data_IF_912860691262
#
_entry.id   IF_912860691262
#
_cell.length_a   1.000
_cell.length_b   1.000
_cell.length_c   1.000
_cell.angle_alpha   90.00
_cell.angle_beta   90.00
_cell.angle_gamma   90.00
#
_symmetry.space_group_name_H-M   'P 1'
#
loop_
_entity.id
_entity.type
_entity.pdbx_description
1 polymer ?
#
# COMPACT_ATOMS: atom_id res chain seq x y z
N UNK A 1 -42.17 8.89 -7.03
CA UNK A 1 -41.30 8.98 -5.40
C UNK A 1 -40.88 7.54 -5.74
N UNK A 2 -39.42 7.60 -5.26
CA UNK A 2 -38.78 6.26 -4.51
C UNK A 2 -39.86 5.60 -3.65
N UNK A 3 -40.29 4.23 -4.02
CA UNK A 3 -40.77 3.45 -3.19
C UNK A 3 -40.20 2.63 -1.94
N UNK A 4 -40.04 2.89 -1.06
CA UNK A 4 -39.57 1.93 -0.40
C UNK A 4 -39.20 0.60 -0.30
N UNK A 5 -40.76 -0.01 -0.43
CA UNK A 5 -40.62 -1.27 -0.72
C UNK A 5 -40.26 -2.44 -1.81
N UNK A 6 -40.18 -1.27 -2.90
CA UNK A 6 -39.10 -1.23 -4.12
C UNK A 6 -37.49 -1.31 -4.26
N UNK A 7 -37.16 -0.83 -3.33
CA UNK A 7 -36.05 -0.23 -2.64
C UNK A 7 -35.33 -1.39 -1.98
N UNK A 8 -36.27 -1.89 -0.45
CA UNK A 8 -36.16 -2.92 -0.09
C UNK A 8 -36.00 -4.38 -1.04
N UNK A 9 -36.49 -4.35 -1.83
CA UNK A 9 -36.56 -5.68 -3.02
C UNK A 9 -35.66 -5.09 -3.77
N UNK A 10 -35.31 -4.32 -4.16
CA UNK A 10 -33.79 -4.33 -5.33
C UNK A 10 -32.54 -4.71 -4.21
N UNK A 11 -32.63 -4.65 -3.01
CA UNK A 11 -31.48 -4.44 -2.11
C UNK A 11 -31.45 -6.00 -1.74
N UNK A 12 -32.35 -6.67 -1.99
CA UNK A 12 -32.59 -7.78 -1.24
C UNK A 12 -32.13 -8.90 -2.62
N UNK A 13 -32.56 -8.51 -3.70
CA UNK A 13 -32.01 -9.67 -4.52
C UNK A 13 -32.77 -8.57 -6.18
N UNK A 14 -31.04 -7.53 -6.10
CA UNK A 14 -31.21 -6.62 -6.99
C UNK A 14 -31.50 -7.30 -8.89
N UNK A 15 -31.32 -8.51 -9.41
CA UNK A 15 -31.30 -9.84 -10.29
C UNK A 15 -33.00 -9.55 -10.79
N UNK A 16 -33.30 -10.41 -9.97
CA UNK A 16 -35.03 -10.70 -9.60
C UNK A 16 -35.70 -9.14 -9.45
N UNK A 17 -35.62 -8.00 -8.99
CA UNK A 17 -35.66 -6.84 -8.97
C UNK A 17 -36.38 -6.27 -10.35
N UNK A 18 -34.91 -6.42 -11.04
CA UNK A 18 -34.85 -5.93 -12.68
C UNK A 18 -35.61 -6.49 -13.58
N UNK A 19 -35.77 -8.11 -13.60
CA UNK A 19 -36.68 -8.98 -13.80
C UNK A 19 -38.17 -9.05 -13.87
N UNK A 20 -38.07 -8.30 -12.76
CA UNK A 20 -39.67 -7.80 -12.52
C UNK A 20 -40.44 -6.78 -13.22
N UNK A 21 -39.63 -5.73 -13.72
CA UNK A 21 -40.01 -4.22 -14.22
C UNK A 21 -40.57 -4.50 -15.39
N UNK A 22 -41.63 -3.32 -15.81
CA UNK A 22 -41.72 -3.43 -17.19
C UNK A 22 -41.24 -2.13 -17.41
N UNK A 23 -40.98 -1.74 -18.18
CA UNK A 23 -39.69 -0.66 -19.17
C UNK A 23 -40.06 0.16 -19.73
N UNK A 24 -41.34 0.18 -20.58
CA UNK A 24 -42.20 1.21 -21.30
C UNK A 24 -42.96 1.87 -20.69
N UNK A 25 -42.92 1.76 -19.42
CA UNK A 25 -43.74 2.40 -18.79
C UNK A 25 -42.82 3.16 -17.65
N UNK A 26 -42.28 2.67 -17.63
CA UNK A 26 -40.82 3.26 -16.59
C UNK A 26 -40.77 4.53 -16.04
N UNK A 27 -41.54 5.49 -14.50
CA UNK A 27 -41.19 6.61 -14.19
C UNK A 27 -39.94 6.87 -13.81
N UNK A 28 -39.75 8.06 -13.19
CA UNK A 28 -38.31 8.68 -12.45
C UNK A 28 -38.05 7.60 -11.34
N UNK A 29 -39.12 7.38 -10.63
CA UNK A 29 -38.50 6.50 -9.40
C UNK A 29 -38.48 5.27 -9.69
N UNK A 30 -38.99 4.42 -10.61
CA UNK A 30 -38.73 3.19 -10.96
C UNK A 30 -37.48 2.92 -11.41
N UNK A 31 -36.77 4.17 -12.42
CA UNK A 31 -35.33 4.21 -13.16
C UNK A 31 -34.90 4.28 -11.53
N UNK A 32 -34.77 5.17 -10.81
CA UNK A 32 -33.75 5.22 -9.60
C UNK A 32 -33.74 4.03 -8.93
N UNK A 33 -35.01 3.10 -8.81
CA UNK A 33 -34.64 2.15 -8.07
C UNK A 33 -33.76 0.83 -8.88
N UNK A 34 -34.09 1.15 -10.20
CA UNK A 34 -33.20 0.33 -11.06
C UNK A 34 -31.76 0.34 -10.88
N UNK A 35 -31.82 2.06 -11.41
CA UNK A 35 -30.00 2.65 -10.66
C UNK A 35 -29.09 1.67 -9.65
N UNK A 36 -30.11 1.66 -8.50
CA UNK A 36 -29.70 0.88 -7.58
C UNK A 36 -29.40 -0.78 -7.54
N UNK A 37 -30.56 -1.36 -8.23
CA UNK A 37 -30.28 -2.70 -8.18
C UNK A 37 -29.24 -3.07 -9.65
N UNK A 38 -28.84 -1.76 -10.35
CA UNK A 38 -27.88 -2.29 -11.49
C UNK A 38 -26.45 -2.00 -10.47
N UNK A 39 -26.38 -1.21 -9.75
CA UNK A 39 -25.57 -0.86 -8.80
C UNK A 39 -24.99 -1.72 -8.19
N UNK A 40 -25.72 -2.00 -6.92
CA UNK A 40 -25.44 -3.55 -6.56
C UNK A 40 -25.17 -5.04 -7.20
N UNK A 41 -25.63 -5.02 -8.29
CA UNK A 41 -25.44 -6.35 -9.25
C UNK A 41 -24.25 -5.69 -9.64
N UNK A 42 -23.40 -4.74 -10.13
CA UNK A 42 -21.92 -4.48 -10.59
C UNK A 42 -20.94 -4.51 -9.83
N UNK A 43 -21.36 -4.64 -8.62
CA UNK A 43 -20.15 -5.10 -7.19
C UNK A 43 -20.52 -6.18 -6.97
N UNK A 44 -21.18 -7.04 -7.10
CA UNK A 44 -21.91 -8.59 -7.09
C UNK A 44 -21.13 -9.46 -8.14
N UNK A 45 -21.90 -9.03 -9.51
CA UNK A 45 -21.35 -9.78 -10.49
C UNK A 45 -21.66 -8.88 -12.00
N UNK A 46 -20.34 -8.58 -12.09
CA UNK A 46 -19.91 -7.57 -13.31
C UNK A 46 -21.34 -7.94 -14.62
N UNK A 47 -20.76 -8.95 -14.79
CA UNK A 47 -20.89 -9.45 -16.25
C UNK A 47 -22.44 -9.84 -16.30
N UNK A 48 -23.19 -9.94 -15.01
CA UNK A 48 -24.37 -10.12 -15.06
C UNK A 48 -25.18 -8.32 -15.05
N UNK A 49 -24.24 -7.89 -14.47
CA UNK A 49 -24.79 -6.28 -14.47
C UNK A 49 -24.79 -6.04 -15.88
N UNK A 50 -24.04 -5.82 -16.78
CA UNK A 50 -23.27 -5.50 -17.59
C UNK A 50 -24.53 -5.67 -18.88
N UNK A 51 -24.86 -7.36 -19.03
CA UNK A 51 -26.11 -7.84 -19.82
C UNK A 51 -26.97 -6.74 -19.76
N UNK A 52 -27.38 -7.43 -18.27
CA UNK A 52 -29.22 -6.50 -17.97
C UNK A 52 -28.87 -4.92 -18.60
N UNK A 53 -27.86 -4.64 -18.36
CA UNK A 53 -27.61 -2.74 -18.29
C UNK A 53 -27.90 -3.05 -19.89
N UNK A 54 -27.40 -3.77 -20.74
CA UNK A 54 -27.61 -4.26 -22.52
C UNK A 54 -29.53 -4.15 -22.75
N UNK A 55 -30.32 -4.60 -22.23
CA UNK A 55 -31.41 -4.96 -22.21
C UNK A 55 -32.22 -3.69 -21.56
N UNK A 56 -31.82 -2.55 -21.13
CA UNK A 56 -32.52 -1.43 -19.94
C UNK A 56 -32.06 -0.40 -20.61
N UNK A 57 -30.74 -0.34 -20.57
CA UNK A 57 -30.21 1.08 -20.86
C UNK A 57 -30.73 2.31 -21.54
N UNK A 58 -31.90 1.91 -22.77
CA UNK A 58 -32.52 2.75 -23.73
C UNK A 58 -33.46 3.24 -23.11
N UNK A 59 -33.87 3.10 -21.83
CA UNK A 59 -34.94 3.83 -21.05
C UNK A 59 -34.27 4.47 -20.15
N UNK A 60 -32.72 4.85 -19.48
CA UNK A 60 -32.20 5.66 -19.22
C UNK A 60 -31.77 7.21 -19.91
N UNK A 61 -31.85 8.41 -19.48
CA UNK A 61 -31.12 9.29 -19.86
C UNK A 61 -29.58 9.60 -19.86
N UNK A 62 -29.38 9.58 -21.21
CA UNK A 62 -27.49 9.37 -21.22
C UNK A 62 -26.27 9.71 -20.54
N UNK A 63 -26.69 10.87 -19.57
CA UNK A 63 -26.35 10.69 -18.52
C UNK A 63 -26.16 9.86 -17.29
N UNK A 64 -27.35 9.48 -17.02
CA UNK A 64 -27.38 8.16 -16.44
C UNK A 64 -27.02 7.19 -16.98
N UNK A 65 -26.87 7.05 -18.50
CA UNK A 65 -25.75 5.75 -18.63
C UNK A 65 -24.88 6.00 -19.42
N UNK A 66 -23.98 7.26 -18.97
CA UNK A 66 -22.62 7.34 -18.96
C UNK A 66 -21.99 7.20 -17.60
N UNK A 67 -23.01 7.52 -16.49
CA UNK A 67 -22.73 7.17 -15.21
C UNK A 67 -22.49 5.82 -14.30
N UNK A 68 -23.89 5.18 -15.16
CA UNK A 68 -23.22 3.56 -14.86
C UNK A 68 -22.41 3.15 -15.62
N UNK A 69 -22.31 3.22 -16.85
CA UNK A 69 -20.74 2.54 -17.23
C UNK A 69 -19.79 2.96 -16.19
N UNK A 70 -19.58 4.71 -16.26
CA UNK A 70 -18.06 4.79 -15.27
C UNK A 70 -18.24 3.76 -13.93
N UNK A 71 -19.47 3.48 -13.71
CA UNK A 71 -19.82 2.11 -12.05
C UNK A 71 -19.18 0.85 -12.52
N UNK A 72 -20.01 0.67 -13.55
CA UNK A 72 -19.83 -0.87 -13.74
C UNK A 72 -18.11 -1.07 -14.43
N UNK A 73 -17.26 -0.57 -14.88
CA UNK A 73 -16.26 -0.57 -15.28
C UNK A 73 -15.08 -0.18 -13.88
N UNK A 74 -15.54 0.76 -12.94
CA UNK A 74 -14.55 0.73 -11.36
C UNK A 74 -15.32 -0.58 -10.60
N UNK A 75 -16.31 -1.36 -10.69
CA UNK A 75 -16.42 -2.56 -9.94
C UNK A 75 -15.83 -3.54 -10.54
N UNK A 76 -15.91 -3.80 -12.02
CA UNK A 76 -14.90 -4.75 -12.88
C UNK A 76 -13.31 -4.27 -12.48
N UNK A 77 -12.48 -3.15 -12.95
CA UNK A 77 -11.13 -3.08 -12.65
C UNK A 77 -11.23 -3.27 -11.03
N UNK A 78 -11.84 -2.96 -10.25
CA UNK A 78 -11.66 -3.64 -8.62
C UNK A 78 -11.56 -5.16 -8.58
N UNK A 79 -11.95 -5.95 -10.03
CA UNK A 79 -12.11 -7.27 -9.44
C UNK A 79 -10.84 -7.97 -10.96
N UNK A 80 -10.32 -6.79 -11.38
CA UNK A 80 -9.54 -7.19 -12.53
C UNK A 80 -9.76 -7.76 -13.54
N UNK A 81 -11.07 -7.43 -13.67
CA UNK A 81 -11.80 -7.31 -15.15
C UNK A 81 -11.12 -6.87 -16.59
N UNK A 82 -10.93 -7.50 -17.40
CA UNK A 82 -10.23 -7.07 -18.89
C UNK A 82 -10.84 -5.93 -19.49
N UNK A 83 -12.15 -6.31 -19.33
CA UNK A 83 -13.66 -5.20 -20.23
C UNK A 83 -13.59 -4.65 -19.17
N UNK A 84 -13.26 -3.58 -18.43
CA UNK A 84 -13.48 -2.63 -17.28
C UNK A 84 -12.67 -1.50 -18.17
N UNK A 85 -11.57 -1.48 -19.31
CA UNK A 85 -11.35 -0.45 -19.75
C UNK A 85 -12.18 -0.26 -20.67
N UNK A 86 -12.89 -0.93 -21.66
CA UNK A 86 -14.48 -0.60 -22.32
C UNK A 86 -15.29 -0.43 -22.15
N UNK A 87 -15.80 -0.61 -20.27
CA UNK A 87 -16.65 -0.22 -20.19
C UNK A 87 -16.54 1.42 -19.20
N UNK A 88 -15.33 1.52 -18.89
CA UNK A 88 -14.73 3.14 -18.46
C UNK A 88 -15.03 3.73 -20.14
N UNK A 89 -14.62 3.63 -21.50
CA UNK A 89 -14.67 4.23 -22.46
C UNK A 89 -16.21 4.75 -22.91
N UNK A 90 -17.14 3.44 -22.54
CA UNK A 90 -18.57 3.71 -22.60
C UNK A 90 -18.84 4.59 -21.92
N UNK A 91 -18.42 5.24 -20.63
CA UNK A 91 -18.90 6.22 -19.40
C UNK A 91 -18.44 7.55 -20.67
N UNK A 92 -17.82 7.94 -21.37
CA UNK A 92 -17.32 8.83 -22.15
C UNK A 92 -17.00 10.02 -21.32
N UNK A 93 -17.85 11.04 -21.49
CA UNK A 93 -17.45 12.27 -20.23
C UNK A 93 -17.92 12.10 -18.94
N UNK A 94 -18.42 10.99 -18.78
CA UNK A 94 -18.95 10.79 -17.36
C UNK A 94 -17.78 11.63 -16.01
N UNK A 95 -18.72 12.35 -15.16
CA UNK A 95 -17.28 12.57 -14.13
C UNK A 95 -17.53 11.67 -13.09
N UNK A 96 -16.39 11.42 -13.14
CA UNK A 96 -15.65 9.94 -12.39
C UNK A 96 -15.37 10.89 -10.74
N UNK A 97 -15.80 9.89 -9.76
CA UNK A 97 -15.15 10.43 -8.46
C UNK A 97 -13.87 9.43 -8.35
N UNK A 98 -13.09 10.43 -7.67
CA UNK A 98 -11.22 9.88 -6.94
C UNK A 98 -11.48 8.64 -7.30
N UNK A 99 -11.89 7.67 -6.92
CA UNK A 99 -11.82 6.25 -6.63
C UNK A 99 -12.01 5.71 -8.16
N UNK A 100 -12.89 5.95 -8.75
CA UNK A 100 -13.20 6.03 -10.13
C UNK A 100 -12.53 6.10 -10.93
N UNK A 101 -11.76 7.24 -10.69
CA UNK A 101 -10.53 7.50 -11.74
C UNK A 101 -9.40 7.28 -11.54
N UNK A 102 -9.13 6.74 -10.50
CA UNK A 102 -8.01 5.82 -10.05
C UNK A 102 -8.05 4.59 -10.97
N UNK A 103 -8.89 4.08 -10.37
CA UNK A 103 -9.14 2.55 -11.19
C UNK A 103 -9.64 2.25 -12.65
N UNK A 104 -9.74 3.88 -13.23
CA UNK A 104 -9.71 3.50 -14.90
C UNK A 104 -8.08 3.74 -15.29
N UNK A 105 -7.17 4.39 -14.51
CA UNK A 105 -6.09 4.14 -14.88
C UNK A 105 -5.19 2.69 -14.18
N UNK A 106 -5.83 2.06 -13.48
CA UNK A 106 -5.16 1.08 -12.72
C UNK A 106 -5.28 0.06 -13.69
N UNK A 107 -7.50 0.36 -14.35
CA UNK A 107 -7.21 -0.55 -15.76
C UNK A 107 -6.90 -0.97 -16.72
N UNK A 108 -6.24 0.49 -16.89
CA UNK A 108 -5.47 0.80 -18.14
C UNK A 108 -4.09 0.57 -18.39
N UNK A 109 -3.57 0.10 -16.75
CA UNK A 109 -1.94 -0.44 -16.40
C UNK A 109 -1.95 -1.70 -16.47
N UNK A 110 -2.43 -2.35 -16.14
CA UNK A 110 -2.82 -3.74 -16.10
C UNK A 110 -3.15 -4.36 -17.91
N UNK A 111 -3.66 -3.88 -18.69
CA UNK A 111 -3.56 -4.17 -19.96
C UNK A 111 -2.76 -2.94 -20.76
N UNK A 112 -1.87 -2.57 -20.43
CA UNK A 112 -0.81 -1.92 -20.80
C UNK A 112 -1.36 -0.67 -22.09
N UNK A 113 -2.67 -0.29 -21.76
CA UNK A 113 -2.83 0.72 -22.63
C UNK A 113 -2.71 2.09 -22.47
N UNK A 114 -1.26 2.55 -22.77
CA UNK A 114 -0.83 3.41 -22.80
C UNK A 114 -1.34 5.17 -22.63
N UNK A 115 -2.34 5.14 -23.97
CA UNK A 115 -3.31 5.89 -24.32
C UNK A 115 -4.38 5.65 -23.51
N UNK A 116 -4.70 5.26 -22.52
CA UNK A 116 -5.77 5.14 -22.14
C UNK A 116 -5.37 5.45 -20.78
N UNK A 117 -4.28 5.46 -20.47
CA UNK A 117 -3.07 5.78 -18.69
C UNK A 117 -3.39 7.77 -18.99
N UNK A 118 -2.64 7.69 -20.26
CA UNK A 118 -2.81 9.40 -19.99
C UNK A 118 -3.70 10.09 -20.44
N UNK A 119 -4.77 9.23 -20.91
CA UNK A 119 -5.85 10.14 -21.32
C UNK A 119 -7.03 10.10 -19.72
N UNK A 120 -6.79 8.96 -18.97
CA UNK A 120 -7.54 8.70 -17.56
C UNK A 120 -7.04 9.78 -16.51
N UNK A 121 -5.77 9.93 -16.78
CA UNK A 121 -4.92 10.55 -15.61
C UNK A 121 -5.18 12.31 -15.92
N UNK A 122 -5.78 13.00 -17.56
CA UNK A 122 -5.67 14.05 -17.65
C UNK A 122 -7.12 14.68 -17.38
N UNK A 123 -8.62 13.24 -17.64
CA UNK A 123 -9.35 13.47 -17.10
C UNK A 123 -9.32 13.69 -15.62
N UNK A 124 -8.33 13.64 -14.74
CA UNK A 124 -8.34 13.91 -13.39
C UNK A 124 -8.57 15.48 -12.70
N UNK A 125 -9.23 15.39 -11.70
CA UNK A 125 -9.32 16.84 -11.32
C UNK A 125 -7.69 16.97 -10.78
N UNK A 126 -7.20 18.47 -10.96
CA UNK A 126 -5.99 18.85 -10.55
C UNK A 126 -5.36 18.51 -9.29
N UNK A 127 -5.85 18.37 -8.09
CA UNK A 127 -5.11 18.10 -7.10
C UNK A 127 -5.41 16.20 -7.21
N UNK A 128 -5.83 16.13 -7.75
CA UNK A 128 -6.09 14.32 -7.80
C UNK A 128 -4.43 14.26 -8.79
N UNK A 129 -4.90 14.94 -9.99
CA UNK A 129 -3.32 14.61 -10.81
C UNK A 129 -2.04 14.61 -10.79
N UNK A 130 -2.18 15.89 -9.73
CA UNK A 130 -0.44 16.26 -8.89
C UNK A 130 -0.44 15.45 -7.72
N UNK A 131 -1.20 14.60 -7.53
CA UNK A 131 -0.35 13.07 -6.71
C UNK A 131 0.73 12.28 -7.38
N UNK A 132 1.59 12.25 -6.53
CA UNK A 132 2.63 11.43 -6.87
C UNK A 132 2.44 10.47 -7.80
N UNK A 133 1.76 9.36 -7.50
CA UNK A 133 1.08 8.31 -8.45
C UNK A 133 0.80 8.68 -9.61
N UNK A 134 0.17 9.33 -9.79
CA UNK A 134 -0.50 9.92 -11.33
C UNK A 134 0.50 10.85 -11.93
N UNK A 135 1.58 11.89 -11.50
CA UNK A 135 2.45 12.12 -11.83
C UNK A 135 3.49 10.75 -12.44
N UNK A 136 4.15 9.89 -12.17
CA UNK A 136 4.20 9.09 -12.07
C UNK A 136 4.28 7.97 -13.39
N UNK A 137 3.04 7.52 -13.55
CA UNK A 137 2.00 7.18 -14.48
C UNK A 137 2.07 7.95 -15.71
N UNK A 138 2.11 9.27 -15.55
CA UNK A 138 1.89 9.97 -16.54
C UNK A 138 3.00 10.01 -17.40
N UNK A 139 4.27 10.12 -16.64
CA UNK A 139 5.60 10.28 -17.62
C UNK A 139 5.72 9.18 -17.87
N UNK A 140 5.35 7.81 -17.27
CA UNK A 140 5.44 6.61 -17.84
C UNK A 140 4.94 6.19 -19.21
N UNK A 141 3.32 6.97 -19.46
CA UNK A 141 2.77 7.11 -20.64
C UNK A 141 3.48 7.64 -21.72
N UNK A 142 3.42 9.04 -21.21
CA UNK A 142 4.57 9.77 -22.06
C UNK A 142 5.74 9.02 -23.12
N UNK A 143 6.33 8.79 -21.64
CA UNK A 143 7.91 7.94 -22.30
C UNK A 143 7.38 6.51 -23.38
N UNK A 144 6.20 5.88 -23.11
CA UNK A 144 6.28 4.64 -23.99
C UNK A 144 5.22 4.96 -25.02
N UNK A 145 4.94 6.35 -25.23
CA UNK A 145 4.76 6.69 -26.40
C UNK A 145 5.78 7.91 -27.37
N UNK A 146 6.84 7.28 -26.69
CA UNK A 146 8.19 8.15 -27.43
C UNK A 146 8.46 9.99 -26.82
N UNK A 147 7.56 10.05 -26.03
CA UNK A 147 7.65 11.54 -25.52
C UNK A 147 8.74 11.97 -24.39
N UNK A 148 9.50 11.59 -25.10
CA UNK A 148 10.50 11.26 -23.55
C UNK A 148 11.02 12.51 -22.96
N UNK A 149 10.94 13.76 -23.73
CA UNK A 149 11.39 15.10 -23.34
C UNK A 149 10.32 15.56 -22.62
N UNK A 150 8.95 14.96 -22.70
CA UNK A 150 7.84 15.67 -21.55
C UNK A 150 7.73 14.70 -20.61
N UNK A 151 7.72 13.17 -20.80
CA UNK A 151 8.44 12.51 -19.16
C UNK A 151 9.47 12.75 -18.33
N UNK A 152 10.70 12.90 -18.98
CA UNK A 152 11.72 13.89 -17.92
C UNK A 152 11.50 14.87 -16.74
N UNK A 153 10.22 16.00 -18.12
CA UNK A 153 10.14 16.75 -17.38
C UNK A 153 9.25 16.50 -15.95
N UNK A 154 8.43 15.36 -15.64
CA UNK A 154 8.06 15.14 -15.03
C UNK A 154 8.41 14.95 -13.88
N UNK A 155 9.30 13.37 -14.37
CA UNK A 155 10.59 12.79 -13.76
C UNK A 155 11.12 13.54 -12.38
N UNK A 156 12.14 14.87 -13.09
CA UNK A 156 12.99 15.12 -12.68
C UNK A 156 12.86 16.15 -11.08
N UNK A 157 11.34 16.60 -11.32
CA UNK A 157 11.18 17.30 -9.47
C UNK A 157 10.45 16.23 -9.13
N UNK A 158 9.52 15.45 -9.25
CA UNK A 158 9.37 13.60 -8.56
C UNK A 158 10.48 13.37 -8.11
N UNK A 159 11.14 12.72 -8.71
CA UNK A 159 12.75 11.88 -7.99
C UNK A 159 13.35 12.99 -7.05
N UNK A 160 13.22 14.08 -6.57
CA UNK A 160 13.45 14.52 -5.10
C UNK A 160 12.38 14.65 -3.83
N UNK A 161 11.71 13.63 -4.28
CA UNK A 161 10.20 12.89 -3.41
C UNK A 161 11.43 11.70 -2.63
N UNK A 162 10.79 11.86 -1.44
CA UNK A 162 11.46 10.22 -0.42
C UNK A 162 10.35 8.67 -0.84
N UNK A 163 9.26 9.06 -1.25
CA UNK A 163 8.25 8.27 -1.34
C UNK A 163 8.39 6.76 -2.67
N UNK A 164 7.38 6.16 -3.28
CA UNK A 164 7.71 5.17 -4.05
C UNK A 164 8.01 5.42 -5.10
N UNK A 165 6.97 6.67 -4.97
CA UNK A 165 7.19 7.57 -6.83
C UNK A 165 8.12 8.37 -7.51
N UNK A 166 8.98 8.96 -6.01
CA UNK A 166 9.87 9.78 -6.53
C UNK A 166 11.36 8.92 -6.47
N UNK A 167 11.24 7.83 -5.95
CA UNK A 167 12.40 6.59 -5.78
C UNK A 167 12.12 5.91 -7.67
N UNK A 168 10.78 5.50 -8.29
CA UNK A 168 10.89 5.28 -9.39
C UNK A 168 11.36 6.42 -10.52
N UNK A 169 10.54 7.88 -10.18
CA UNK A 169 10.59 8.66 -11.23
C UNK A 169 12.67 8.60 -11.14
N UNK A 170 13.30 9.03 -10.07
CA UNK A 170 14.93 8.86 -10.28
C UNK A 170 15.22 7.32 -11.02
N UNK A 171 14.97 6.30 -11.00
CA UNK A 171 15.13 5.27 -11.57
C UNK A 171 15.26 5.17 -13.02
N UNK A 172 13.68 6.15 -13.90
CA UNK A 172 13.98 5.92 -15.00
C UNK A 172 14.68 7.01 -15.83
N UNK A 173 14.85 8.36 -14.77
CA UNK A 173 16.05 8.98 -15.24
C UNK A 173 17.50 8.56 -15.13
N UNK A 174 17.55 6.98 -14.97
CA UNK A 174 18.92 6.79 -14.32
C UNK A 174 20.03 7.61 -13.37
N UNK A 175 18.78 8.44 -12.75
CA UNK A 175 19.36 9.42 -11.91
C UNK A 175 19.52 8.61 -10.57
N UNK A 176 21.29 8.19 -10.38
CA UNK A 176 21.53 7.97 -9.04
C UNK A 176 21.59 8.72 -8.12
N UNK A 177 20.85 10.30 -8.03
CA UNK A 177 21.20 10.98 -6.89
C UNK A 177 20.89 11.21 -6.06
N UNK A 178 19.29 10.94 -6.21
CA UNK A 178 18.37 10.31 -4.97
C UNK A 178 19.18 9.11 -3.70
N UNK A 179 19.78 8.20 -4.68
CA UNK A 179 20.86 7.41 -3.73
C UNK A 179 22.29 7.90 -3.42
N UNK A 180 22.26 9.03 -3.95
CA UNK A 180 23.37 9.90 -3.59
C UNK A 180 23.16 10.96 -2.20
N UNK A 181 22.17 11.10 -1.93
CA UNK A 181 21.57 12.22 -0.49
C UNK A 181 23.03 11.66 0.24
N UNK A 182 23.86 12.52 0.74
CA UNK A 182 25.73 12.27 1.19
C UNK A 182 24.20 12.37 2.78
N UNK A 183 24.90 11.38 3.57
CA UNK A 183 24.66 11.68 5.19
C UNK A 183 25.20 13.25 5.46
N UNK A 184 24.09 14.41 5.57
CA UNK A 184 24.48 15.59 6.20
C UNK A 184 25.75 15.32 7.53
N UNK A 185 26.70 15.65 7.55
CA UNK A 185 27.56 15.55 8.60
C UNK A 185 26.97 16.74 9.38
N UNK A 186 26.01 16.49 9.52
CA UNK A 186 25.11 17.42 10.65
C UNK A 186 25.01 16.49 11.94
N UNK A 187 26.29 16.98 12.43
CA UNK A 187 26.74 16.86 13.87
C UNK A 187 26.06 17.61 14.76
N UNK A 188 24.63 17.16 15.41
CA UNK A 188 24.02 17.71 16.45
C UNK A 188 24.63 17.97 17.59
N UNK A 189 24.86 19.62 18.32
CA UNK A 189 26.13 20.48 18.98
C UNK A 189 25.19 19.78 20.14
N UNK A 190 26.07 19.25 20.89
CA UNK A 190 25.31 19.02 22.75
C UNK A 190 24.69 20.05 22.95
N UNK A 191 25.39 21.30 22.78
CA UNK A 191 24.13 22.50 23.41
C UNK A 191 23.07 22.41 23.08
N UNK A 192 22.67 22.15 21.75
CA UNK A 192 21.26 22.09 20.90
C UNK A 192 20.18 21.39 21.54
N UNK A 193 20.85 19.69 21.71
CA UNK A 193 20.49 19.00 22.27
C UNK A 193 20.05 18.69 23.96
N UNK A 194 20.77 19.61 24.63
CA UNK A 194 20.98 20.06 25.95
C UNK A 194 19.10 21.20 26.31
N UNK A 195 19.35 21.94 25.02
CA UNK A 195 18.31 23.04 24.88
C UNK A 195 16.82 22.24 24.87
N UNK A 196 16.94 21.89 23.61
CA UNK A 196 15.91 20.97 23.37
C UNK A 196 15.12 19.79 24.21
N UNK A 197 16.06 18.92 24.75
CA UNK A 197 15.67 17.80 26.26
C UNK A 197 15.38 18.65 27.43
N UNK A 198 15.30 20.21 27.70
CA UNK A 198 15.01 20.55 28.76
C UNK A 198 14.20 21.66 28.64
N UNK A 199 13.03 21.11 27.23
CA UNK A 199 12.06 21.81 27.15
C UNK A 199 10.75 21.09 28.18
N UNK A 200 10.13 22.24 28.45
CA UNK A 200 9.20 21.42 29.51
C UNK A 200 8.34 20.24 29.13
N UNK A 201 7.75 20.68 27.44
CA UNK A 201 7.00 19.69 27.02
C UNK A 201 7.53 18.09 26.47
N UNK A 202 9.37 18.51 26.03
CA UNK A 202 9.83 17.04 25.92
C UNK A 202 10.14 16.46 26.88
N UNK A 203 10.10 17.29 28.08
CA UNK A 203 10.50 16.74 29.65
C UNK A 203 9.73 15.46 30.06
N UNK A 204 7.94 16.61 30.22
CA UNK A 204 6.90 16.10 30.23
C UNK A 204 6.47 14.38 29.80
N UNK A 205 6.72 14.44 28.20
CA UNK A 205 6.67 13.39 27.20
C UNK A 205 7.25 12.32 27.20
N UNK A 206 8.95 12.66 27.24
CA UNK A 206 9.86 11.43 28.01
C UNK A 206 9.40 10.80 29.51
N UNK A 207 9.05 12.02 30.21
CA UNK A 207 8.24 11.25 31.80
C UNK A 207 6.84 9.79 31.33
N UNK A 208 6.52 10.28 30.40
CA UNK A 208 4.97 9.31 30.34
C UNK A 208 5.33 8.63 29.35
N UNK A 209 6.63 8.56 28.33
CA UNK A 209 7.06 7.37 27.79
C UNK A 209 7.61 6.58 28.79
N UNK A 210 8.53 6.65 29.53
CA UNK A 210 9.10 6.07 31.39
C UNK A 210 7.95 5.12 31.91
N UNK A 211 6.61 5.85 32.18
CA UNK A 211 5.66 4.96 32.70
C UNK A 211 4.15 4.55 31.65
N UNK A 212 4.98 3.82 30.36
CA UNK A 212 4.03 3.46 29.52
C UNK A 212 3.03 4.25 29.31
N UNK A 213 2.37 5.51 29.53
CA UNK A 213 1.74 6.07 29.20
C UNK A 213 1.99 6.97 28.20
N UNK A 214 2.08 5.74 26.81
CA UNK A 214 2.27 6.38 25.24
C UNK A 214 1.16 6.85 25.10
N UNK A 215 -0.07 6.98 25.06
CA UNK A 215 -1.18 7.74 23.95
C UNK A 215 -0.59 9.36 24.91
N UNK A 216 -0.63 9.78 26.26
CA UNK A 216 -0.58 10.88 26.54
C UNK A 216 1.17 11.49 26.47
N UNK A 217 2.05 11.09 26.34
CA UNK A 217 3.12 10.72 25.51
C UNK A 217 3.64 11.40 24.39
N UNK A 218 2.72 11.32 23.31
CA UNK A 218 2.34 10.88 22.51
C UNK A 218 2.01 12.39 21.62
N UNK A 219 0.91 12.80 22.88
CA UNK A 219 0.01 14.13 22.62
C UNK A 219 0.95 15.69 23.03
N UNK A 220 1.95 14.64 23.98
CA UNK A 220 2.74 15.87 24.73
C UNK A 220 3.62 16.01 23.83
N UNK A 221 3.99 15.20 23.41
CA UNK A 221 5.53 15.43 22.50
C UNK A 221 4.97 16.04 20.97
N UNK A 222 3.54 15.51 20.68
CA UNK A 222 3.31 16.19 19.01
C UNK A 222 3.24 17.84 19.28
N UNK A 223 2.87 18.06 20.78
CA UNK A 223 2.50 19.73 21.03
C UNK A 223 3.25 20.26 21.16
N UNK A 224 4.73 19.98 22.16
CA UNK A 224 5.84 20.53 22.14
C UNK A 224 6.30 20.84 21.04
N UNK A 225 6.94 19.79 19.70
CA UNK A 225 7.29 20.15 18.83
C UNK A 225 6.42 20.66 17.30
N UNK A 226 5.34 21.47 17.74
CA UNK A 226 4.70 21.78 16.75
C UNK A 226 4.92 22.98 15.59
N UNK A 227 6.01 23.93 16.57
CA UNK A 227 6.69 25.03 15.71
C UNK A 227 8.35 24.98 15.44
N UNK A 228 8.85 23.40 15.41
CA UNK A 228 9.90 23.00 15.44
C UNK A 228 10.34 23.33 13.61
N UNK A 229 11.50 23.88 13.54
CA UNK A 229 12.07 23.70 12.32
C UNK A 229 13.04 22.33 12.52
N UNK A 230 13.74 22.29 10.94
CA UNK A 230 14.57 20.78 10.63
C UNK A 230 15.40 20.23 11.68
N UNK A 231 15.98 21.77 12.19
CA UNK A 231 17.39 21.09 13.23
C UNK A 231 16.33 21.12 14.22
N UNK A 232 15.57 21.61 14.79
CA UNK A 232 15.14 20.95 16.47
C UNK A 232 14.15 19.59 16.25
N UNK A 233 13.25 19.66 14.65
CA UNK A 233 13.26 18.25 15.01
C UNK A 233 14.22 17.11 15.13
N UNK A 234 14.86 17.33 14.16
CA UNK A 234 16.34 16.15 14.04
C UNK A 234 17.21 16.30 15.70
N UNK A 235 16.77 17.75 16.42
CA UNK A 235 17.36 17.21 17.41
C UNK A 235 16.59 16.58 18.66
N UNK A 236 15.16 16.70 18.38
CA UNK A 236 14.20 16.00 18.79
C UNK A 236 14.08 14.54 18.43
N UNK A 237 14.30 14.07 17.50
CA UNK A 237 14.00 12.95 16.96
C UNK A 237 15.48 12.12 17.44
N UNK A 238 16.84 12.75 17.48
CA UNK A 238 17.62 12.24 18.05
C UNK A 238 17.42 11.96 19.76
N UNK A 239 17.42 13.14 20.38
CA UNK A 239 16.46 12.88 21.63
C UNK A 239 15.66 11.49 21.84
N UNK A 240 14.79 11.39 21.16
CA UNK A 240 13.75 9.89 21.23
C UNK A 240 14.49 8.76 21.11
N UNK A 241 15.80 8.83 20.46
CA UNK A 241 16.38 7.47 19.62
C UNK A 241 17.70 6.76 20.66
N UNK A 242 18.06 8.26 21.46
CA UNK A 242 18.46 8.15 22.94
C UNK A 242 17.74 7.17 23.80
N UNK A 243 16.28 7.49 23.93
CA UNK A 243 15.58 7.02 25.03
C UNK A 243 14.66 5.65 24.51
N UNK A 244 15.09 5.54 23.11
CA UNK A 244 14.85 3.84 22.79
C UNK A 244 13.08 4.16 22.02
N UNK A 245 12.67 5.30 22.23
CA UNK A 245 11.26 5.70 21.44
C UNK A 245 11.57 5.92 20.11
N UNK A 246 11.61 4.78 19.48
CA UNK A 246 12.00 5.06 17.96
C UNK A 246 11.11 4.93 17.37
N UNK A 247 9.60 4.77 16.99
CA UNK A 247 8.37 5.17 16.62
C UNK A 247 8.31 6.52 16.51
N UNK A 248 9.04 7.53 17.47
CA UNK A 248 9.16 8.41 18.03
C UNK A 248 9.85 9.77 17.02
N UNK A 249 11.09 8.87 16.97
CA UNK A 249 12.28 9.55 16.54
C UNK A 249 12.39 9.18 14.92
N UNK A 250 12.07 8.54 14.44
CA UNK A 250 11.41 8.05 12.91
C UNK A 250 10.18 8.83 12.98
N UNK A 251 9.04 8.86 13.26
CA UNK A 251 8.27 10.45 13.03
C UNK A 251 8.25 11.71 12.82
N UNK A 252 9.25 12.01 14.16
CA UNK A 252 10.34 13.29 14.05
C UNK A 252 10.77 13.81 12.84
N UNK A 253 11.62 12.29 12.63
CA UNK A 253 12.65 13.21 11.57
C UNK A 253 11.87 13.09 10.09
N UNK A 254 10.72 12.43 9.71
CA UNK A 254 9.93 12.35 8.88
C UNK A 254 9.56 13.64 8.12
N UNK A 255 8.92 14.74 9.68
CA UNK A 255 8.42 16.03 9.13
C UNK A 255 9.33 16.93 8.72
N UNK A 256 10.52 16.72 8.91
CA UNK A 256 11.74 17.72 8.13
C UNK A 256 11.39 17.78 6.44
N UNK A 257 11.52 19.33 6.20
CA UNK A 257 11.17 19.79 4.53
C UNK A 257 12.33 19.62 3.42
N UNK A 258 13.09 20.49 4.32
CA UNK A 258 14.92 20.56 3.74
C UNK A 258 15.99 19.95 4.22
N UNK A 259 16.12 19.82 5.39
CA UNK A 259 16.91 19.34 6.42
C UNK A 259 16.94 17.84 6.55
N UNK A 260 17.43 16.64 6.17
CA UNK A 260 16.80 15.01 6.51
C UNK A 260 18.33 14.27 7.17
N UNK A 261 17.86 13.70 8.19
CA UNK A 261 18.78 12.53 8.41
C UNK A 261 18.51 11.14 8.00
N UNK A 262 18.55 10.75 7.41
CA UNK A 262 18.37 9.33 6.73
C UNK A 262 18.75 8.31 7.86
N UNK A 263 19.50 7.99 8.28
CA UNK A 263 20.06 7.60 9.76
C UNK A 263 18.57 7.58 10.72
N UNK A 264 17.66 8.57 11.18
CA UNK A 264 16.79 8.36 12.06
C UNK A 264 15.41 8.21 11.39
N UNK A 265 15.57 8.69 10.11
CA UNK A 265 13.78 8.36 8.78
C UNK A 265 14.32 6.68 9.05
N UNK A 266 15.38 5.83 9.11
CA UNK A 266 15.65 4.36 8.76
C UNK A 266 16.58 4.15 10.22
N UNK A 267 15.78 4.01 10.98
CA UNK A 267 16.39 3.23 12.22
C UNK A 267 16.37 1.64 11.84
N UNK A 268 17.72 1.28 12.75
CA UNK A 268 18.20 -0.58 12.29
C UNK A 268 18.31 -0.86 14.07
N UNK A 269 17.28 -0.78 15.23
CA UNK A 269 17.32 -1.16 16.30
C UNK A 269 17.43 -3.04 16.43
N UNK A 270 17.74 -3.24 17.27
CA UNK A 270 18.23 -4.74 17.65
C UNK A 270 18.94 -5.51 16.53
N UNK A 271 19.96 -4.95 15.51
CA UNK A 271 20.16 -5.55 14.35
C UNK A 271 21.42 -7.09 14.82
N UNK A 272 21.64 -6.56 16.13
CA UNK A 272 22.39 -7.92 16.51
C UNK A 272 21.45 -8.87 17.03
N UNK A 273 20.22 -9.10 17.35
CA UNK A 273 19.53 -9.58 17.92
C UNK A 273 18.52 -10.46 16.86
N UNK A 274 18.26 -9.68 16.07
CA UNK A 274 18.06 -9.87 14.63
C UNK A 274 18.78 -10.37 13.66
N UNK A 275 19.87 -10.26 13.43
CA UNK A 275 20.94 -11.12 12.37
C UNK A 275 21.09 -12.73 12.60
N UNK A 276 20.73 -13.73 13.59
CA UNK A 276 20.79 -15.14 13.55
C UNK A 276 19.47 -15.26 12.86
N UNK A 277 18.16 -14.95 13.17
CA UNK A 277 16.71 -15.33 12.05
C UNK A 277 16.76 -14.84 10.99
N UNK A 278 17.92 -14.04 10.89
CA UNK A 278 17.91 -13.58 9.13
C UNK A 278 18.54 -14.66 8.66
N UNK A 279 19.71 -14.83 8.93
CA UNK A 279 20.88 -16.03 8.88
C UNK A 279 20.10 -17.11 8.54
N UNK A 280 19.78 -17.81 9.73
CA UNK A 280 18.65 -18.97 9.51
C UNK A 280 17.91 -19.07 8.39
N UNK A 281 17.11 -18.24 8.00
CA UNK A 281 16.20 -18.28 6.77
C UNK A 281 16.24 -17.41 5.72
N UNK A 282 17.74 -17.27 5.78
CA UNK A 282 18.59 -17.21 4.30
C UNK A 282 17.48 -15.39 3.71
N UNK A 283 17.10 -14.28 4.39
CA UNK A 283 16.68 -13.41 4.16
C UNK A 283 17.11 -12.46 3.88
N UNK A 284 17.08 -11.59 3.44
CA UNK A 284 17.91 -10.18 2.97
C UNK A 284 17.50 -9.03 4.00
N UNK A 285 18.58 -8.55 4.68
CA UNK A 285 18.50 -8.01 5.94
C UNK A 285 17.57 -6.56 5.36
N UNK A 286 17.84 -5.97 4.63
CA UNK A 286 17.38 -4.47 4.19
C UNK A 286 15.60 -4.94 4.32
N UNK A 287 15.37 -6.22 3.64
CA UNK A 287 13.65 -6.82 3.12
C UNK A 287 13.23 -6.50 4.98
N UNK A 288 13.69 -7.12 5.65
CA UNK A 288 13.40 -7.53 6.96
C UNK A 288 12.65 -6.24 7.75
N UNK A 289 13.93 -5.48 7.76
CA UNK A 289 14.00 -4.21 8.19
C UNK A 289 13.33 -3.16 7.80
N UNK A 290 12.95 -3.35 6.23
CA UNK A 290 11.76 -2.60 5.79
C UNK A 290 10.49 -2.94 5.70
N UNK A 291 9.83 -4.18 5.93
CA UNK A 291 8.82 -4.82 6.78
C UNK A 291 8.58 -4.64 8.09
N UNK A 292 9.54 -4.93 9.22
CA UNK A 292 9.72 -4.61 10.60
C UNK A 292 8.95 -2.59 10.84
N UNK A 293 10.09 -1.77 10.16
CA UNK A 293 9.85 -0.60 9.70
C UNK A 293 7.77 -0.57 9.68
N UNK A 294 7.58 -0.81 8.54
CA UNK A 294 6.58 -0.26 8.63
C UNK A 294 5.07 -0.76 9.18
N UNK A 295 5.25 -2.53 9.81
CA UNK A 295 4.77 -3.21 10.47
C UNK A 295 4.55 -2.36 11.96
N UNK A 296 5.74 -1.78 12.40
CA UNK A 296 5.41 -1.71 14.27
C UNK A 296 5.95 -0.37 14.42
N UNK A 297 7.13 0.59 13.31
CA UNK A 297 7.86 0.87 13.87
C UNK A 297 9.14 1.06 14.63
N UNK A 298 8.87 -0.45 14.81
CA UNK A 298 9.89 -0.98 15.89
C UNK A 298 9.63 -0.67 17.18
N UNK A 299 8.50 -0.45 17.74
CA UNK A 299 7.30 -0.82 18.87
C UNK A 299 7.29 -2.28 18.98
N UNK A 300 7.93 -2.68 20.17
CA UNK A 300 8.45 -4.38 20.75
C UNK A 300 6.77 -4.27 21.58
N UNK A 301 6.21 -4.01 21.72
CA UNK A 301 4.43 -3.91 22.25
C UNK A 301 3.42 -3.91 21.03
N UNK A 302 3.89 -3.86 20.40
CA UNK A 302 2.66 -3.11 19.15
C UNK A 302 1.75 -4.11 19.24
N UNK A 303 0.36 -3.59 19.08
CA UNK A 303 -0.96 -4.54 18.84
C UNK A 303 -1.89 -4.07 18.10
N UNK A 304 -2.36 -4.47 17.09
CA UNK A 304 -3.38 -3.74 15.63
C UNK A 304 -4.77 -4.18 16.51
N UNK A 305 -5.60 -3.03 16.00
CA UNK A 305 -6.84 -3.99 16.06
C UNK A 305 -7.68 -5.23 16.29
N UNK A 306 -7.11 -5.77 15.01
CA UNK A 306 -7.07 -7.48 14.51
C UNK A 306 -6.35 -8.28 15.49
N UNK A 307 -5.84 -7.77 16.47
CA UNK A 307 -4.61 -8.69 17.09
C UNK A 307 -3.34 -8.75 16.57
N UNK A 308 -2.78 -8.96 15.64
CA UNK A 308 -1.29 -8.79 15.24
C UNK A 308 -0.28 -8.47 16.71
N UNK A 309 0.58 -8.63 16.87
CA UNK A 309 1.36 -8.06 18.02
C UNK A 309 3.05 -7.97 17.54
N UNK A 310 3.40 -7.53 18.24
CA UNK A 310 5.14 -7.51 18.26
C UNK A 310 5.54 -6.79 17.21
N UNK A 311 7.08 -6.86 17.36
CA UNK A 311 7.67 -5.82 16.22
C UNK A 311 7.29 -6.19 14.50
N UNK A 312 6.78 -7.34 14.02
CA UNK A 312 6.92 -7.85 12.80
C UNK A 312 5.63 -8.24 12.30
N UNK A 313 4.83 -7.92 13.56
CA UNK A 313 3.11 -8.01 13.29
C UNK A 313 2.71 -9.02 13.40
N UNK A 314 2.87 -10.12 13.73
CA UNK A 314 2.59 -11.21 13.79
C UNK A 314 0.83 -11.99 14.01
N UNK A 315 0.12 -12.38 13.39
CA UNK A 315 -0.97 -13.17 13.87
C UNK A 315 -0.82 -14.10 14.76
N UNK A 316 -1.47 -14.22 15.65
CA UNK A 316 -1.82 -15.52 17.23
C UNK A 316 -2.00 -16.62 15.93
N UNK A 317 -2.96 -16.90 15.32
CA UNK A 317 -3.23 -17.96 14.76
C UNK A 317 -1.93 -18.20 13.68
N UNK A 318 -1.19 -17.58 12.88
CA UNK A 318 -0.09 -17.47 11.69
C UNK A 318 1.15 -18.26 13.07
N UNK A 319 0.86 -17.74 14.42
CA UNK A 319 2.13 -17.80 15.27
C UNK A 319 2.53 -19.20 16.10
N UNK A 320 0.42 -19.78 16.27
CA UNK A 320 0.43 -20.90 16.39
C UNK A 320 0.65 -22.07 15.17
N UNK A 321 0.89 -21.68 14.13
CA UNK A 321 0.79 -22.69 12.58
C UNK A 321 2.29 -22.91 12.69
N UNK A 322 3.36 -21.52 12.80
CA UNK A 322 4.54 -21.41 12.93
C UNK A 322 5.26 -22.50 13.96
N UNK A 323 4.53 -22.31 15.46
CA UNK A 323 4.74 -22.79 16.56
C UNK A 323 4.71 -24.77 16.20
N UNK A 324 3.40 -24.79 15.71
CA UNK A 324 3.33 -26.27 15.80
C UNK A 324 3.96 -27.02 14.37
N UNK A 325 4.62 -26.00 13.41
CA UNK A 325 5.63 -26.68 12.21
C UNK A 325 7.15 -26.79 12.69
N UNK A 326 7.57 -25.94 13.84
CA UNK A 326 8.52 -26.26 14.78
C UNK A 326 8.74 -27.19 15.94
N UNK A 327 7.70 -27.47 15.95
CA UNK A 327 7.38 -28.43 17.09
C UNK A 327 7.79 -28.00 18.37
N UNK A 328 7.06 -26.63 18.84
CA UNK A 328 7.06 -26.28 20.15
C UNK A 328 6.38 -26.55 20.88
N UNK A 329 6.72 -27.43 21.70
CA UNK A 329 5.55 -27.97 22.87
C UNK A 329 4.73 -27.26 23.75
N UNK A 330 5.59 -25.76 24.24
CA UNK A 330 5.41 -25.19 25.02
C UNK A 330 4.94 -23.67 24.60
N UNK A 331 4.58 -23.23 23.31
CA UNK A 331 4.45 -22.01 22.81
C UNK A 331 3.15 -21.40 23.41
N UNK A 332 2.97 -20.51 23.84
CA UNK A 332 1.32 -19.51 24.34
C UNK A 332 1.51 -18.35 23.39
N UNK A 333 0.55 -17.94 23.33
CA UNK A 333 0.35 -16.19 22.97
C UNK A 333 1.02 -14.79 23.13
N UNK A 334 1.50 -15.05 24.81
CA UNK A 334 1.65 -14.16 25.65
C UNK A 334 3.26 -14.19 24.93
N UNK A 335 3.58 -15.44 24.43
CA UNK A 335 5.57 -15.18 24.12
C UNK A 335 5.30 -14.56 22.82
N UNK A 336 4.51 -13.99 22.05
CA UNK A 336 4.45 -13.08 20.79
C UNK A 336 4.92 -11.57 21.23
N UNK A 337 4.78 -11.11 22.65
CA UNK A 337 5.23 -9.99 22.85
C UNK A 337 6.83 -10.09 23.67
N UNK A 338 7.26 -11.48 23.22
CA UNK A 338 9.00 -11.12 23.77
C UNK A 338 9.67 -11.09 22.52
N UNK A 339 10.83 -10.33 22.43
CA UNK A 339 11.56 -9.60 21.22
C UNK A 339 12.27 -10.87 20.52
N UNK A 340 12.62 -11.66 21.00
CA UNK A 340 13.31 -12.55 20.13
C UNK A 340 12.30 -13.97 19.62
N UNK A 341 11.18 -14.29 20.60
CA UNK A 341 10.21 -15.09 19.88
C UNK A 341 9.22 -14.19 18.67
N UNK A 342 9.28 -13.39 18.46
CA UNK A 342 8.55 -12.13 17.65
C UNK A 342 8.96 -12.21 16.37
N UNK A 343 10.82 -12.10 16.54
CA UNK A 343 11.54 -11.87 14.90
C UNK A 343 11.62 -13.48 14.60
N UNK A 344 11.67 -14.31 15.62
CA UNK A 344 11.58 -15.69 15.22
C UNK A 344 10.59 -16.33 14.46
N UNK A 345 9.58 -15.93 14.83
CA UNK A 345 8.18 -16.44 14.09
C UNK A 345 8.04 -15.43 12.88
N UNK A 346 8.13 -13.88 12.83
CA UNK A 346 7.88 -13.37 11.82
C UNK A 346 9.16 -13.20 10.78
N UNK A 347 10.06 -13.77 10.67
CA UNK A 347 11.26 -13.94 9.63
C UNK A 347 10.83 -15.34 9.30
N UNK A 348 10.83 -16.47 10.24
CA UNK A 348 10.05 -18.03 9.45
C UNK A 348 9.04 -17.89 8.91
N UNK A 349 8.33 -16.95 8.81
CA UNK A 349 6.67 -16.85 8.39
C UNK A 349 7.32 -16.11 7.29
N UNK A 350 8.10 -14.70 6.91
CA UNK A 350 8.60 -14.31 5.94
C UNK A 350 9.15 -14.79 4.78
N UNK A 351 9.82 -15.89 5.28
CA UNK A 351 10.56 -16.65 4.22
C UNK A 351 10.06 -17.83 3.95
N UNK A 352 8.82 -18.60 4.21
CA UNK A 352 7.88 -19.37 3.90
C UNK A 352 7.19 -18.60 3.15
N UNK A 353 6.13 -17.52 3.27
CA UNK A 353 5.97 -16.77 2.35
C UNK A 353 6.78 -16.78 1.10
N UNK A 354 7.91 -15.98 1.35
CA UNK A 354 8.71 -15.65 0.04
C UNK A 354 8.86 -17.27 -0.76
N UNK A 355 9.36 -17.95 -0.08
CA UNK A 355 9.08 -19.37 -0.92
C UNK A 355 8.14 -19.94 -1.95
N UNK A 356 6.60 -19.69 -1.06
CA UNK A 356 5.24 -20.00 -1.64
C UNK A 356 5.32 -19.33 -3.00
N UNK A 357 6.40 -17.95 -3.15
CA UNK A 357 5.25 -16.90 -4.00
C UNK A 357 6.67 -16.59 -4.96
N UNK A 358 7.43 -17.66 -5.40
CA UNK A 358 8.66 -17.89 -6.75
C UNK A 358 9.44 -17.11 -5.78
N UNK A 359 9.77 -16.75 -4.83
CA UNK A 359 11.22 -15.93 -4.13
C UNK A 359 11.09 -14.83 -4.80
N UNK A 360 9.54 -13.90 -5.11
CA UNK A 360 9.28 -12.33 -5.10
C UNK A 360 9.16 -11.76 -4.27
N UNK A 361 9.68 -10.83 -3.72
CA UNK A 361 9.44 -9.91 -2.57
C UNK A 361 8.49 -9.32 -2.43
N UNK A 362 7.94 -8.66 -3.63
CA UNK A 362 6.94 -8.04 -3.97
C UNK A 362 5.66 -8.47 -3.70
N UNK A 363 5.57 -10.03 -4.30
CA UNK A 363 4.35 -10.88 -3.90
C UNK A 363 4.26 -11.30 -2.19
N UNK A 364 5.73 -11.46 -1.81
CA UNK A 364 6.14 -11.86 -0.55
C UNK A 364 4.98 -11.00 0.39
N UNK A 365 5.80 -9.69 -0.08
CA UNK A 365 5.15 -8.33 0.98
C UNK A 365 3.59 -8.26 0.97
N UNK A 366 3.13 -8.23 -0.08
CA UNK A 366 1.99 -8.68 -0.65
C UNK A 366 1.22 -9.22 0.38
N UNK A 367 1.21 -10.96 0.21
CA UNK A 367 1.38 -12.22 0.72
C UNK A 367 1.29 -12.10 2.86
N UNK A 368 2.19 -11.20 3.27
CA UNK A 368 2.63 -11.39 4.25
C UNK A 368 1.14 -9.89 4.90
N UNK A 369 1.08 -9.25 4.43
CA UNK A 369 -0.16 -8.27 4.81
C UNK A 369 -1.48 -9.15 4.47
N UNK A 370 -1.74 -9.24 3.50
CA UNK A 370 -3.32 -9.80 2.99
C UNK A 370 -3.40 -11.09 2.55
N UNK A 371 -2.34 -12.30 2.89
CA UNK A 371 -2.58 -13.69 2.66
C UNK A 371 -2.11 -13.66 1.64
N UNK A 372 -0.75 -15.03 1.26
CA UNK A 372 -0.96 -15.42 0.40
C UNK A 372 -1.63 -16.04 -1.08
N UNK A 373 -2.82 -15.87 -0.49
CA UNK A 373 -3.98 -17.00 -1.62
C UNK A 373 -4.48 -15.36 -2.19
N UNK A 374 -4.25 -14.39 -1.39
CA UNK A 374 -4.89 -13.01 -2.50
C UNK A 374 -3.47 -12.35 -2.96
N UNK A 375 -2.70 -12.49 -2.82
CA UNK A 375 -1.05 -12.05 -3.28
C UNK A 375 -0.89 -12.84 -4.88
N UNK A 376 -1.23 -14.41 -4.72
CA UNK A 376 -1.61 -15.05 -5.94
C UNK A 376 -2.60 -14.29 -7.04
N UNK A 377 -3.66 -14.86 -6.42
CA UNK A 377 -5.07 -13.92 -6.85
C UNK A 377 -4.98 -12.61 -8.02
N UNK A 378 -4.15 -11.74 -7.40
CA UNK A 378 -4.35 -10.24 -7.71
C UNK A 378 -3.24 -10.45 -9.30
N UNK A 379 -2.43 -11.31 -9.08
CA UNK A 379 -1.24 -11.86 -10.65
C UNK A 379 -2.27 -11.67 -11.62
N UNK A 380 -1.85 -11.33 -13.14
CA UNK A 380 -2.32 -11.30 -14.21
C UNK A 380 -2.17 -12.41 -14.71
N UNK A 381 -2.39 -12.77 -15.90
CA UNK A 381 -2.74 -14.37 -16.39
C UNK A 381 -1.16 -14.18 -17.79
N UNK A 382 -0.71 -13.37 -17.50
CA UNK A 382 0.84 -12.71 -18.48
C UNK A 382 1.64 -12.48 -17.46
N UNK A 383 3.23 -12.63 -17.60
CA UNK A 383 3.90 -11.92 -16.83
C UNK A 383 3.54 -10.24 -16.88
N UNK A 384 3.78 -9.04 -15.79
CA UNK A 384 3.16 -8.07 -15.49
C UNK A 384 4.58 -7.18 -14.63
N UNK A 385 4.46 -6.55 -14.86
CA UNK A 385 5.91 -5.29 -14.33
C UNK A 385 5.37 -5.03 -12.87
N UNK A 386 6.16 -5.13 -12.15
CA UNK A 386 6.02 -5.46 -10.39
C UNK A 386 5.59 -4.03 -10.08
N UNK A 387 5.86 -3.07 -10.53
CA UNK A 387 5.24 -1.63 -10.26
C UNK A 387 3.67 -1.45 -10.51
N UNK A 388 3.17 -2.15 -11.25
CA UNK A 388 1.80 -1.94 -12.56
C UNK A 388 1.07 -2.96 -10.93
N UNK A 389 1.60 -4.45 -10.75
CA UNK A 389 0.93 -5.12 -10.06
C UNK A 389 0.68 -4.75 -8.40
N UNK A 390 1.63 -3.88 -8.14
CA UNK A 390 1.81 -3.31 -6.86
C UNK A 390 0.43 -1.71 -7.23
N UNK A 391 0.75 -1.15 -7.72
CA UNK A 391 -0.17 0.06 -8.24
C UNK A 391 -2.16 -0.93 -8.16
N UNK A 392 -2.04 -1.77 -8.59
CA UNK A 392 -3.39 -2.72 -8.97
C UNK A 392 -3.61 -3.60 -7.95
N UNK A 393 -3.23 -3.57 -6.87
CA UNK A 393 -3.44 -4.44 -5.83
C UNK A 393 -4.71 -4.20 -5.19
N UNK A 394 -5.87 -5.11 -5.01
CA UNK A 394 -6.93 -4.67 -5.00
C UNK A 394 -7.52 -3.96 -3.03
N UNK A 395 -6.72 -4.09 -2.47
CA UNK A 395 -6.61 -3.48 -0.93
C UNK A 395 -6.02 -2.73 -1.30
N UNK A 396 -6.64 -1.08 -0.99
CA UNK A 396 -5.67 -0.25 -0.70
C UNK A 396 -5.01 0.36 0.49
N UNK A 397 -5.12 -0.90 1.71
CA UNK A 397 -3.77 -0.87 2.47
C UNK A 397 -2.54 -1.23 2.36
N UNK A 398 -2.56 -2.77 1.60
CA UNK A 398 -2.13 -3.69 1.21
C UNK A 398 -1.00 -3.00 0.11
N UNK A 399 -2.03 -2.06 -0.86
CA UNK A 399 -1.29 -1.96 -1.85
C UNK A 399 -0.50 -0.24 -1.44
N UNK A 400 -0.53 0.64 -0.37
CA UNK A 400 0.35 1.44 0.03
C UNK A 400 1.11 1.01 1.02
N UNK A 401 1.06 -0.25 1.92
CA UNK A 401 1.87 -1.27 2.92
C UNK A 401 2.98 -1.53 1.59
N UNK A 402 2.57 -2.11 0.49
CA UNK A 402 3.77 -3.36 -0.29
C UNK A 402 4.71 -2.31 -1.27
N UNK A 403 4.11 -0.73 -1.19
CA UNK A 403 5.10 0.37 -1.54
C UNK A 403 5.69 0.84 -0.57
N UNK A 404 5.26 1.18 0.51
CA UNK A 404 6.15 1.84 1.74
C UNK A 404 7.65 0.60 2.12
N UNK A 405 6.77 -0.78 2.10
CA UNK A 405 7.88 -1.60 2.41
C UNK A 405 8.63 -2.23 1.37
N UNK A 406 8.84 -1.75 0.01
CA UNK A 406 9.58 -1.55 -0.87
C UNK A 406 10.78 -0.64 -1.17
N UNK A 407 9.55 0.48 -1.23
CA UNK A 407 10.43 1.56 -0.62
C UNK A 407 11.74 2.27 0.50
N UNK A 408 10.71 1.51 1.72
CA UNK A 408 11.54 1.13 2.81
C UNK A 408 13.14 0.20 2.82
N UNK A 409 12.72 -0.68 1.79
CA UNK A 409 14.04 -1.57 1.71
C UNK A 409 15.47 -1.17 1.36
N UNK A 410 14.95 -0.20 0.01
CA UNK A 410 15.86 0.18 -0.75
C UNK A 410 16.87 1.14 0.04
N UNK A 411 16.30 2.15 1.06
CA UNK A 411 16.72 3.02 2.04
C UNK A 411 17.90 1.92 3.24
N UNK A 412 17.25 0.87 3.40
CA UNK A 412 17.94 0.37 4.56
C UNK A 412 19.14 -0.22 3.61
N UNK A 413 19.39 -1.12 2.61
CA UNK A 413 19.70 -1.62 1.57
C UNK A 413 21.18 -0.47 1.41
N UNK A 414 20.76 0.39 1.11
CA UNK A 414 21.96 1.96 0.98
C UNK A 414 22.84 2.18 2.24
N UNK A 415 21.76 2.18 3.30
CA UNK A 415 22.13 2.48 4.99
C UNK A 415 23.39 1.19 5.34
N UNK A 416 22.67 -0.08 4.77
CA UNK A 416 24.12 -1.04 5.50
C UNK A 416 25.02 -1.62 4.55
N UNK A 417 24.93 -0.86 3.22
CA UNK A 417 25.99 -0.68 2.30
C UNK A 417 26.26 -2.17 1.79
N UNK A 418 24.88 -2.62 1.18
CA UNK A 418 24.72 -4.02 0.46
C UNK A 418 24.37 -3.21 -0.65
N UNK A 419 24.66 -3.95 -2.17
CA UNK A 419 24.68 -3.98 -3.37
C UNK A 419 23.41 -3.35 -3.67
N UNK A 420 23.11 -1.80 -4.29
CA UNK A 420 21.84 -1.01 -4.47
C UNK A 420 21.19 -1.66 -5.27
N UNK A 421 20.31 -2.58 -5.52
CA UNK A 421 19.18 -2.74 -6.59
C UNK A 421 18.54 -1.25 -6.61
N UNK A 422 17.93 -0.83 -7.14
CA UNK A 422 17.03 0.11 -7.58
C UNK A 422 15.88 -0.06 -7.38
N UNK A 423 14.54 0.52 -6.79
CA UNK A 423 13.64 0.55 -6.56
C UNK A 423 12.75 -0.50 -7.69
N UNK A 424 13.24 0.05 -9.21
CA UNK A 424 12.22 -0.66 -10.38
C UNK A 424 12.93 -2.24 -10.52
N UNK A 425 14.22 -2.28 -10.57
CA UNK A 425 14.81 -3.56 -10.27
C UNK A 425 14.60 -4.68 -9.27
N UNK A 426 14.06 -4.25 -7.75
CA UNK A 426 13.41 -5.11 -6.93
C UNK A 426 12.13 -4.98 -7.31
N UNK A 427 11.60 -4.38 -7.89
CA UNK A 427 9.80 -4.49 -8.42
C UNK A 427 10.20 -5.90 -9.43
N UNK A 428 10.81 -5.73 -10.33
CA UNK A 428 10.96 -6.36 -11.19
C UNK A 428 9.71 -7.05 -12.10
N UNK A 429 9.75 -8.31 -12.43
CA UNK A 429 8.21 -8.49 -13.18
C UNK A 429 8.01 -9.76 -12.06
N UNK A 430 6.94 -9.77 -11.65
CA UNK A 430 5.47 -10.58 -11.19
C UNK A 430 5.15 -12.18 -12.82
N UNK A 431 5.30 -13.13 -12.29
CA UNK A 431 5.24 -14.02 -13.35
C UNK A 431 3.59 -13.92 -13.28
N UNK A 432 2.70 -14.60 -14.15
CA UNK A 432 1.76 -14.48 -14.19
C UNK A 432 0.99 -15.36 -13.44
N UNK A 433 0.11 -16.05 -13.74
CA UNK A 433 -0.97 -17.10 -13.06
C UNK A 433 -0.32 -18.27 -13.23
N UNK A 434 -0.01 -19.38 -12.60
CA UNK A 434 0.45 -21.01 -12.95
C UNK A 434 -0.78 -21.32 -12.76
N UNK A 435 -1.07 -22.35 -14.07
CA UNK A 435 -1.99 -23.47 -14.25
C UNK A 435 -2.60 -24.37 -12.53
N UNK A 436 -3.14 -24.48 -11.87
CA UNK A 436 -2.82 -25.60 -10.57
C UNK A 436 -2.76 -26.97 -11.26
N UNK A 437 -1.73 -27.43 -11.84
CA UNK A 437 -1.94 -28.45 -12.45
C UNK A 437 -1.63 -29.57 -10.86
N UNK A 438 -3.09 -30.45 -10.88
CA UNK A 438 -3.54 -30.91 -9.15
C UNK A 438 -2.65 -31.73 -8.89
N UNK A 439 -1.38 -31.50 -8.03
CA UNK A 439 -0.48 -31.93 -7.00
C UNK A 439 -0.17 -31.19 -6.20
N UNK A 440 -0.61 -30.64 -5.18
CA UNK A 440 0.01 -29.68 -4.29
C UNK A 440 -0.42 -30.66 -2.66
N UNK A 441 0.85 -31.38 -2.32
CA UNK A 441 0.61 -31.32 -0.83
C UNK A 441 1.11 -29.54 -0.18
N UNK A 442 0.40 -28.66 -0.41
CA UNK A 442 0.41 -27.81 -0.01
C UNK A 442 -0.09 -28.08 1.56
N UNK A 443 0.71 -27.91 2.52
CA UNK A 443 0.83 -27.31 3.91
C UNK A 443 0.35 -26.17 3.68
N UNK A 444 -0.55 -25.74 4.03
CA UNK A 444 -1.52 -24.40 3.98
C UNK A 444 -0.50 -23.35 4.68
N UNK A 445 -0.45 -22.43 4.51
CA UNK A 445 0.17 -21.30 4.78
C UNK A 445 -0.77 -20.40 5.79
N UNK A 446 -1.19 -20.47 7.22
CA UNK A 446 -2.23 -20.26 7.79
C UNK A 446 -2.26 -18.79 7.22
N UNK A 447 -3.72 -17.91 6.72
CA UNK A 447 -4.21 -17.00 6.51
C UNK A 447 -4.27 -16.32 7.71
N UNK A 448 -3.76 -14.59 7.20
CA UNK A 448 -4.23 -13.67 8.37
C UNK A 448 -6.14 -13.43 8.72
#
# INVERSE_FOLDING_TARGET
AVSPDALEKAKADPGRYLDRQVWNQANTGQLAVAMFALQRLANQAPDFAAQRWGEVSGHFPMSEQQYFWGWLGYEAARKHDARAVQWFRAAGDATLNKQQAAWRVRAALRVQDWSEVLSAIEAMSEVQRNESAWQYWKGRALQAQGRRIEAAKIFAPLSAGYDFYGQLAGDELNDTAVLSAVRPDYQYPQQELATIENLPGIRRALALYRMDLRTDAFREWSWAIRNFNDRELLAAAEIARRNEIYDRAINTAEKTVHLHDFALRYLAPYRAALRPHIQENNLEEAWVYGLMRQESRFITAAKSGMGASGLMQVMPTTARWIAKKLGWKGYSESMLHQLDTNMKLGTFYMKNILTSLDDSPVLASAGYNAGPSRAKRWRSERPLEGAIYVETIQFDETRDYVKKVMSNTVYYARQFGTPARSLKQRLGVVGGKVAESGTANQEGVAEP
#
